data_IF_348430826170
#
_entry.id   IF_348430826170
#
_cell.length_a   1.000
_cell.length_b   1.000
_cell.length_c   1.000
_cell.angle_alpha   90.00
_cell.angle_beta   90.00
_cell.angle_gamma   90.00
#
_symmetry.space_group_name_H-M   'P 1'
#
loop_
_entity.id
_entity.type
_entity.pdbx_description
1 polymer ?
#
# COMPACT_ATOMS: atom_id res chain seq x y z
N UNK A 1 29.37 -26.28 28.86
CA UNK A 1 29.66 -26.46 27.48
C UNK A 1 28.81 -26.73 26.68
N UNK A 2 28.24 -28.24 26.75
CA UNK A 2 27.49 -29.14 26.16
C UNK A 2 26.09 -28.50 26.49
N UNK A 3 25.28 -28.34 27.41
CA UNK A 3 24.21 -27.40 27.42
C UNK A 3 24.28 -26.06 27.10
N UNK A 4 25.36 -25.23 26.68
CA UNK A 4 25.23 -23.99 25.68
C UNK A 4 25.33 -24.41 24.87
N UNK A 5 25.72 -24.90 23.89
CA UNK A 5 25.09 -25.49 22.69
C UNK A 5 23.96 -25.77 22.32
N UNK A 6 23.39 -26.68 23.10
CA UNK A 6 22.36 -27.20 22.79
C UNK A 6 21.05 -26.09 22.83
N UNK A 7 21.04 -25.01 24.16
CA UNK A 7 20.53 -24.17 24.36
C UNK A 7 20.49 -23.20 23.12
N UNK A 8 21.99 -22.58 22.67
CA UNK A 8 22.17 -21.84 21.77
C UNK A 8 21.57 -21.95 20.55
N UNK A 9 21.58 -23.56 20.05
CA UNK A 9 21.08 -23.72 18.55
C UNK A 9 19.89 -23.98 18.81
N UNK A 10 18.92 -24.22 19.84
CA UNK A 10 17.74 -24.42 20.23
C UNK A 10 17.09 -23.26 19.93
N UNK A 11 17.43 -22.26 20.23
CA UNK A 11 16.84 -20.60 20.53
C UNK A 11 17.39 -19.96 19.54
N UNK A 12 18.38 -19.71 18.82
CA UNK A 12 19.08 -19.10 17.47
C UNK A 12 17.85 -18.66 16.75
N UNK A 13 16.80 -20.44 16.04
CA UNK A 13 15.94 -20.21 14.80
C UNK A 13 14.57 -19.33 15.60
N UNK A 14 14.17 -18.95 16.83
CA UNK A 14 13.49 -18.25 17.33
C UNK A 14 13.86 -17.18 17.86
N UNK A 15 15.15 -16.85 18.14
CA UNK A 15 15.61 -15.31 17.51
C UNK A 15 15.46 -14.56 16.34
N UNK A 16 16.08 -15.83 15.64
CA UNK A 16 15.85 -14.77 13.92
C UNK A 16 14.34 -14.91 13.29
N UNK A 17 13.57 -15.66 13.87
CA UNK A 17 12.04 -15.73 13.57
C UNK A 17 11.23 -14.37 14.17
N UNK A 18 11.76 -14.42 15.33
CA UNK A 18 11.18 -12.74 16.41
C UNK A 18 12.05 -11.45 15.84
N UNK A 19 13.20 -11.62 15.39
CA UNK A 19 13.64 -10.44 14.95
C UNK A 19 13.33 -10.27 13.67
N UNK A 20 12.38 -11.12 12.63
CA UNK A 20 11.52 -10.81 11.42
C UNK A 20 10.31 -10.23 11.85
N UNK A 21 10.08 -10.19 13.05
CA UNK A 21 8.22 -9.57 13.08
C UNK A 21 8.84 -8.60 13.71
N UNK A 22 10.00 -8.45 14.79
CA UNK A 22 10.49 -6.78 14.91
C UNK A 22 10.49 -5.75 14.21
N UNK A 23 11.69 -6.22 13.00
CA UNK A 23 11.83 -5.42 12.11
C UNK A 23 11.27 -5.25 11.00
N UNK A 24 10.21 -5.80 11.24
CA UNK A 24 8.84 -5.78 10.56
C UNK A 24 9.17 -5.91 8.34
N UNK A 25 9.62 -7.55 8.72
CA UNK A 25 10.31 -8.00 7.55
C UNK A 25 9.52 -8.36 6.68
N UNK A 26 9.52 -8.72 5.59
CA UNK A 26 8.12 -9.23 4.65
C UNK A 26 7.97 -10.87 4.59
N UNK A 27 6.45 -11.09 5.37
CA UNK A 27 6.20 -12.84 5.63
C UNK A 27 7.43 -13.70 4.27
N UNK A 28 7.59 -14.99 5.18
CA UNK A 28 8.42 -16.01 3.77
C UNK A 28 6.83 -16.58 3.26
N UNK A 29 7.15 -16.64 1.93
CA UNK A 29 6.36 -17.35 1.17
C UNK A 29 5.51 -15.94 0.27
N UNK A 30 5.29 -14.49 0.93
CA UNK A 30 4.66 -13.71 -0.06
C UNK A 30 5.41 -13.10 -0.71
N UNK A 31 6.07 -13.37 -2.74
CA UNK A 31 6.06 -12.33 -3.20
C UNK A 31 5.49 -10.96 -3.41
N UNK A 32 6.28 -9.59 -3.03
CA UNK A 32 5.55 -8.63 -3.30
C UNK A 32 5.50 -8.56 -4.73
N UNK A 33 6.68 -8.45 -5.69
CA UNK A 33 6.22 -8.47 -7.28
C UNK A 33 5.05 -9.03 -8.20
N UNK A 34 4.54 -10.65 -7.31
CA UNK A 34 3.46 -11.21 -7.66
C UNK A 34 2.22 -10.61 -7.14
N UNK A 35 2.22 -9.62 -6.08
CA UNK A 35 1.05 -9.48 -5.21
C UNK A 35 0.91 -7.92 -6.54
N UNK A 36 1.95 -7.24 -6.42
CA UNK A 36 1.90 -6.11 -7.29
C UNK A 36 1.07 -6.03 -8.44
N UNK A 37 1.86 -7.18 -9.41
CA UNK A 37 1.09 -7.48 -10.92
C UNK A 37 -0.71 -7.97 -10.49
N UNK A 38 -0.75 -8.32 -10.01
CA UNK A 38 -1.90 -9.02 -9.92
C UNK A 38 -2.85 -8.30 -9.16
N UNK A 39 -2.72 -7.40 -8.37
CA UNK A 39 -3.14 -5.83 -8.05
C UNK A 39 -3.32 -4.70 -9.86
N UNK A 40 -2.21 -4.86 -10.07
CA UNK A 40 -2.37 -3.95 -11.48
C UNK A 40 -2.72 -4.00 -12.52
N UNK A 41 -3.70 -5.62 -12.28
CA UNK A 41 -4.55 -6.55 -13.52
C UNK A 41 -5.72 -5.85 -13.17
N UNK A 42 -5.97 -5.14 -12.13
CA UNK A 42 -7.53 -4.80 -11.73
C UNK A 42 -7.53 -3.56 -12.86
N UNK A 43 -8.97 -3.71 -13.44
CA UNK A 43 -9.55 -2.50 -14.26
C UNK A 43 -9.84 -1.42 -13.53
N UNK A 44 -9.09 0.39 -13.17
CA UNK A 44 -9.66 1.27 -12.98
C UNK A 44 -8.35 1.45 -12.36
N UNK A 45 -7.01 0.82 -12.00
CA UNK A 45 -5.99 1.10 -11.31
C UNK A 45 -4.76 1.31 -12.81
N UNK A 46 -4.60 2.36 -12.44
CA UNK A 46 -3.41 3.23 -13.42
C UNK A 46 -1.84 2.61 -12.99
N UNK A 47 -1.61 2.65 -11.45
CA UNK A 47 -0.12 1.88 -11.03
C UNK A 47 -0.78 1.83 -9.67
N UNK A 48 0.45 0.81 -9.45
CA UNK A 48 1.16 0.62 -7.94
C UNK A 48 1.98 0.94 -7.58
N UNK A 49 1.89 2.29 -7.01
CA UNK A 49 3.24 2.75 -6.44
C UNK A 49 4.28 2.51 -5.29
N UNK A 50 3.49 1.98 -4.37
CA UNK A 50 4.24 1.69 -3.25
C UNK A 50 3.49 0.15 -2.97
N UNK A 51 4.20 -0.74 -2.36
CA UNK A 51 3.82 -2.34 -1.47
C UNK A 51 4.77 -2.12 -0.82
N UNK A 52 4.31 -1.90 0.70
CA UNK A 52 4.98 -2.45 1.76
C UNK A 52 3.91 -3.72 2.45
N UNK A 53 4.51 -5.29 2.49
CA UNK A 53 4.46 -6.31 3.17
C UNK A 53 4.91 -6.38 4.50
N UNK A 54 4.42 -6.31 5.90
CA UNK A 54 5.47 -7.03 7.05
C UNK A 54 4.55 -7.69 7.81
N UNK A 55 5.17 -8.40 8.68
CA UNK A 55 4.52 -9.74 9.57
C UNK A 55 4.68 -8.68 10.75
N UNK A 56 3.06 -8.55 11.57
CA UNK A 56 2.97 -8.34 12.90
C UNK A 56 3.13 -9.38 13.68
N UNK A 57 2.74 -10.54 13.68
CA UNK A 57 2.93 -11.95 14.19
C UNK A 57 3.38 -13.11 13.49
N UNK A 58 3.41 -14.05 14.18
CA UNK A 58 3.76 -15.42 13.13
C UNK A 58 2.41 -15.74 12.78
N UNK A 59 1.41 -15.42 13.11
CA UNK A 59 -0.19 -15.88 12.51
C UNK A 59 -0.63 -14.53 11.59
N UNK A 60 -0.30 -13.27 11.54
CA UNK A 60 -0.97 -12.09 11.35
C UNK A 60 0.04 -11.33 10.46
N UNK A 61 -0.43 -11.16 8.79
CA UNK A 61 -0.08 -10.54 7.91
C UNK A 61 -0.73 -8.81 7.83
N UNK A 62 0.00 -8.07 7.43
CA UNK A 62 -0.47 -7.16 7.25
C UNK A 62 0.02 -5.97 5.92
N UNK A 63 -0.59 -5.25 5.36
CA UNK A 63 0.45 -4.72 3.86
C UNK A 63 -0.24 -3.05 4.10
N UNK A 64 0.79 -2.07 3.57
CA UNK A 64 0.23 -0.94 3.11
C UNK A 64 0.10 -0.90 1.39
N UNK A 65 -0.47 0.04 0.97
CA UNK A 65 -0.65 0.01 -0.40
C UNK A 65 -1.06 1.00 -1.41
N UNK A 66 -0.24 1.75 -2.01
CA UNK A 66 -1.22 3.22 -2.47
C UNK A 66 -1.27 3.02 -4.04
N UNK A 67 -2.10 3.26 -4.33
CA UNK A 67 -3.08 3.06 -5.70
C UNK A 67 -3.33 4.18 -6.31
N UNK A 68 -2.85 4.03 -7.55
CA UNK A 68 -3.67 5.59 -8.71
C UNK A 68 -4.74 4.82 -9.60
N UNK A 69 -5.90 5.82 -9.41
CA UNK A 69 -6.96 4.90 -9.70
C UNK A 69 -7.92 6.30 -11.01
N UNK A 70 -8.14 5.87 -12.17
CA UNK A 70 -8.86 6.62 -12.86
C UNK A 70 -10.39 7.46 -12.19
N UNK A 71 -10.21 8.81 -12.41
CA UNK A 71 -11.64 9.59 -12.18
C UNK A 71 -12.96 9.12 -11.85
N UNK A 72 -12.92 7.94 -13.20
CA UNK A 72 -14.41 7.72 -13.03
C UNK A 72 -14.72 5.99 -12.70
N UNK A 73 -14.18 5.66 -11.50
CA UNK A 73 -13.99 4.23 -11.21
C UNK A 73 -14.58 4.01 -9.87
N UNK A 74 -15.48 3.13 -9.49
CA UNK A 74 -15.86 2.47 -8.28
C UNK A 74 -15.17 2.75 -7.65
N UNK A 75 -14.67 3.25 -7.07
CA UNK A 75 -13.69 2.67 -5.28
C UNK A 75 -14.15 1.72 -4.93
N UNK A 76 -15.14 1.16 -4.17
CA UNK A 76 -15.42 0.65 -2.96
C UNK A 76 -15.42 -0.69 -3.79
N UNK A 77 -15.96 -1.16 -4.85
CA UNK A 77 -15.53 -2.37 -5.44
C UNK A 77 -14.24 -2.58 -5.91
N UNK A 78 -13.23 -1.86 -6.45
CA UNK A 78 -12.67 -1.76 -6.45
C UNK A 78 -11.38 -2.09 -5.34
N UNK A 79 -11.38 -1.37 -4.35
CA UNK A 79 -10.86 -1.58 -2.86
C UNK A 79 -11.52 -3.13 -2.57
N UNK A 80 -11.94 -3.67 -3.02
CA UNK A 80 -13.10 -4.66 -2.25
C UNK A 80 -11.95 -6.00 -3.60
N UNK A 81 -12.31 -5.89 -4.47
CA UNK A 81 -11.38 -6.79 -5.45
C UNK A 81 -9.74 -6.67 -4.88
N UNK A 82 -8.97 -5.59 -4.43
CA UNK A 82 -7.89 -5.40 -3.89
C UNK A 82 -7.75 -5.93 -2.67
N UNK A 83 -8.30 -5.74 -1.85
CA UNK A 83 -8.68 -6.45 -0.41
C UNK A 83 -8.86 -8.26 -0.26
N UNK A 84 -9.45 -8.60 -1.37
CA UNK A 84 -9.72 -9.72 -1.67
C UNK A 84 -8.27 -10.69 -2.24
N UNK A 85 -7.77 -10.10 -3.50
CA UNK A 85 -6.69 -10.17 -3.82
C UNK A 85 -5.26 -10.50 -2.83
N UNK A 86 -5.39 -9.69 -1.71
CA UNK A 86 -4.13 -9.38 -0.74
C UNK A 86 -4.67 -10.60 0.54
N UNK A 87 -6.11 -10.52 0.74
CA UNK A 87 -6.44 -11.93 1.54
C UNK A 87 -5.55 -13.64 1.01
N UNK A 88 -6.17 -13.57 -0.47
CA UNK A 88 -5.22 -14.86 -1.10
C UNK A 88 -4.00 -14.86 -0.68
N UNK A 89 -3.20 -13.57 -0.66
CA UNK A 89 -1.72 -14.06 0.13
C UNK A 89 -1.68 -14.42 1.34
N UNK A 90 -2.70 -14.40 2.65
CA UNK A 90 -2.63 -14.57 3.88
C UNK A 90 -2.66 -12.98 4.04
N UNK A 91 -2.73 -12.10 3.76
CA UNK A 91 -2.33 -10.64 4.03
C UNK A 91 -4.21 -10.02 4.95
N UNK A 92 -4.62 -10.08 6.29
CA UNK A 92 -5.76 -10.10 6.57
C UNK A 92 -6.10 -8.10 7.33
N UNK A 93 -4.99 -7.94 7.28
CA UNK A 93 -4.67 -5.80 7.88
C UNK A 93 -4.64 -5.43 6.43
N UNK A 94 -5.28 -4.64 5.60
CA UNK A 94 -4.50 -3.91 4.89
C UNK A 94 -5.38 -2.62 4.66
N UNK A 95 -3.62 -1.28 4.81
CA UNK A 95 -4.03 -0.09 4.47
C UNK A 95 -4.11 0.42 2.79
N UNK A 96 -4.86 0.70 2.16
CA UNK A 96 -5.54 1.27 0.83
C UNK A 96 -5.31 2.77 0.55
N UNK A 97 -4.19 3.19 0.21
CA UNK A 97 -4.19 4.58 -0.39
C UNK A 97 -4.66 5.49 -1.27
N UNK A 98 -5.84 5.32 -2.24
CA UNK A 98 -5.98 5.72 -3.02
C UNK A 98 -5.76 7.48 -3.46
N UNK A 99 -4.94 7.46 -4.43
CA UNK A 99 -4.44 8.68 -5.41
C UNK A 99 -4.93 8.65 -6.36
N UNK A 100 -5.41 9.76 -6.57
CA UNK A 100 -6.50 10.35 -7.42
C UNK A 100 -5.60 11.92 -8.20
N UNK A 101 -5.06 11.74 -9.51
CA UNK A 101 -3.84 12.18 -10.19
C UNK A 101 -4.11 12.44 -11.44
N UNK A 102 -4.89 13.37 -12.27
CA UNK A 102 -4.59 13.99 -13.41
C UNK A 102 -3.37 13.31 -14.63
N UNK A 103 -3.24 13.04 -15.89
CA UNK A 103 -2.49 12.38 -16.38
C UNK A 103 -1.72 13.76 -16.70
N UNK A 104 -1.26 14.34 -16.11
CA UNK A 104 -0.11 15.46 -16.25
C UNK A 104 0.71 15.75 -15.23
N UNK A 105 2.04 16.05 -14.69
CA UNK A 105 2.87 16.72 -14.05
C UNK A 105 2.81 18.22 -14.23
N UNK A 106 2.23 18.68 -13.57
CA UNK A 106 2.24 19.84 -13.24
C UNK A 106 2.61 20.30 -11.89
N UNK A 107 2.86 20.78 -11.34
CA UNK A 107 3.41 21.05 -9.57
C UNK A 107 2.08 22.24 -9.43
N UNK A 108 1.56 23.13 -9.95
CA UNK A 108 0.32 23.56 -9.66
C UNK A 108 -0.83 23.46 -9.98
N UNK A 109 -1.29 22.27 -10.64
CA UNK A 109 -2.93 21.52 -10.71
C UNK A 109 -3.69 21.43 -9.32
N UNK A 110 -4.56 22.50 -9.45
CA UNK A 110 -5.08 22.02 -8.02
C UNK A 110 -5.90 21.10 -7.78
N UNK A 111 -6.02 19.92 -7.06
CA UNK A 111 -6.67 18.90 -7.19
C UNK A 111 -8.00 18.85 -6.81
N UNK A 112 -8.41 20.04 -5.87
CA UNK A 112 -9.53 20.34 -5.07
C UNK A 112 -10.65 21.18 -6.36
N UNK A 113 -11.47 20.51 -7.01
CA UNK A 113 -12.31 20.97 -7.98
C UNK A 113 -13.52 21.53 -7.16
N UNK A 114 -13.77 22.66 -6.87
CA UNK A 114 -14.66 23.81 -6.26
C UNK A 114 -15.69 23.69 -7.01
N UNK A 115 -16.94 23.29 -6.50
CA UNK A 115 -18.35 23.08 -7.38
C UNK A 115 -18.75 24.46 -7.47
N UNK A 116 -18.39 25.63 -6.61
CA UNK A 116 -18.79 27.20 -6.42
C UNK A 116 -17.92 28.02 -5.97
N UNK A 117 -18.17 28.90 -7.35
CA UNK A 117 -16.97 30.18 -6.96
C UNK A 117 -16.95 31.08 -5.68
N UNK A 118 -17.32 30.93 -5.06
CA UNK A 118 -16.75 31.43 -3.64
C UNK A 118 -15.92 30.52 -2.74
N UNK A 119 -15.44 29.37 -3.35
CA UNK A 119 -14.49 28.39 -2.83
C UNK A 119 -13.20 29.04 -3.97
N UNK A 120 -13.53 28.90 -5.00
CA UNK A 120 -12.00 29.48 -5.87
C UNK A 120 -11.08 30.70 -5.27
N UNK A 121 -11.94 31.65 -4.43
CA UNK A 121 -11.22 32.80 -3.79
C UNK A 121 -10.68 31.84 -2.24
N UNK A 122 -10.69 31.36 -2.07
CA UNK A 122 -10.37 31.05 -0.63
C UNK A 122 -9.67 29.68 -1.27
N UNK A 123 -9.22 29.45 -2.07
CA UNK A 123 -7.82 28.16 -2.61
C UNK A 123 -6.71 29.34 -2.43
N UNK A 124 -5.87 28.60 -2.06
CA UNK A 124 -4.40 28.88 -1.74
C UNK A 124 -3.26 29.01 -3.04
N UNK A 125 -4.17 27.69 -3.78
CA UNK A 125 -3.08 27.91 -5.45
C UNK A 125 -3.34 29.26 -6.31
N UNK A 126 -2.08 29.59 -6.67
CA UNK A 126 -2.05 30.39 -7.87
C UNK A 126 -2.81 30.14 -9.39
N UNK A 127 -3.70 31.06 -9.52
CA UNK A 127 -4.78 31.41 -10.63
C UNK A 127 -3.85 31.27 -11.82
N UNK A 128 -3.70 30.55 -12.65
CA UNK A 128 -2.92 30.20 -14.26
C UNK A 128 -3.19 31.57 -14.26
N UNK A 129 -2.59 32.44 -14.55
CA UNK A 129 -2.38 34.10 -15.57
C UNK A 129 -3.22 33.65 -17.06
N UNK A 130 -4.02 33.32 -17.20
CA UNK A 130 -4.69 33.50 -18.60
C UNK A 130 -4.26 34.86 -19.26
N UNK A 131 -3.32 35.09 -19.75
CA UNK A 131 -2.95 35.85 -21.27
C UNK A 131 -3.92 35.29 -22.39
#
# INVERSE_FOLDING_TARGET
MLLTIIIFSTTFPFVRSTSSVLLQGVPLGVSIDTVRDRIQKISGIVSVHELHVWQLSNAKHVASVHIRLLPSVDYMSLITNVKYILHTYGIHSTTIQPEFGDLENNESSCLLRCEDESCVQKLCCSTPQTN
#
